data_IF_801729042109
#
_entry.id   IF_801729042109
#
_cell.length_a   1.000
_cell.length_b   1.000
_cell.length_c   1.000
_cell.angle_alpha   90.00
_cell.angle_beta   90.00
_cell.angle_gamma   90.00
#
_symmetry.space_group_name_H-M   'P 1'
#
loop_
_entity.id
_entity.type
_entity.pdbx_description
1 polymer ?
#
# COMPACT_ATOMS: atom_id res chain seq x y z
N UNK A 1 -8.12 17.67 -0.13
CA UNK A 1 -9.12 17.36 1.41
C UNK A 1 -9.42 18.23 1.77
N UNK A 2 -10.37 19.22 1.81
CA UNK A 2 -10.96 20.82 2.88
C UNK A 2 -9.98 20.01 4.23
N UNK A 3 -9.60 21.36 4.87
CA UNK A 3 -9.31 21.63 6.12
C UNK A 3 -9.80 20.71 7.16
N UNK A 4 -11.03 20.29 7.31
CA UNK A 4 -12.36 20.01 8.24
C UNK A 4 -12.34 18.62 7.94
N UNK A 5 -11.96 18.17 6.65
CA UNK A 5 -12.37 16.64 6.42
C UNK A 5 -10.33 15.62 6.87
N UNK A 6 -9.63 16.95 7.05
CA UNK A 6 -8.44 16.32 7.68
C UNK A 6 -8.42 16.15 8.81
N UNK A 7 -8.69 17.17 9.51
CA UNK A 7 -8.93 16.90 10.69
C UNK A 7 -9.86 15.56 11.27
N UNK A 8 -11.10 15.67 10.67
CA UNK A 8 -12.05 14.17 11.09
C UNK A 8 -10.97 12.72 10.37
N UNK A 9 -10.34 12.89 9.09
CA UNK A 9 -9.44 11.78 9.20
C UNK A 9 -8.12 11.91 10.20
N UNK A 10 -8.05 12.51 10.19
CA UNK A 10 -6.44 12.80 11.63
C UNK A 10 -7.07 12.25 12.81
N UNK A 11 -8.46 12.29 12.97
CA UNK A 11 -8.84 11.91 14.77
C UNK A 11 -9.69 10.40 14.04
N UNK A 12 -10.04 9.98 13.16
CA UNK A 12 -10.59 8.72 12.59
C UNK A 12 -9.42 7.90 12.87
N UNK A 13 -7.90 8.12 12.01
CA UNK A 13 -6.70 7.69 12.75
C UNK A 13 -6.62 7.11 13.53
N UNK A 14 -6.33 8.71 14.96
CA UNK A 14 -5.60 8.43 16.22
C UNK A 14 -6.95 7.28 16.74
N UNK A 15 -8.39 7.08 16.72
CA UNK A 15 -9.16 6.56 17.47
C UNK A 15 -8.89 5.31 16.90
N UNK A 16 -9.05 4.99 15.95
CA UNK A 16 -8.50 3.73 15.38
C UNK A 16 -7.18 3.15 15.61
N UNK A 17 -5.81 3.58 15.66
CA UNK A 17 -4.89 3.20 16.58
C UNK A 17 -5.30 2.65 17.58
N UNK A 18 -5.97 3.59 18.55
CA UNK A 18 -6.38 3.26 19.88
C UNK A 18 -7.12 2.22 20.33
N UNK A 19 -8.20 2.17 19.54
CA UNK A 19 -8.88 1.01 19.47
C UNK A 19 -8.34 -0.37 19.50
N UNK A 20 -7.19 -0.58 18.21
CA UNK A 20 -6.78 -1.53 17.79
C UNK A 20 -5.53 -2.01 18.72
N UNK A 21 -4.49 -0.86 19.84
CA UNK A 21 -3.70 -0.88 21.04
C UNK A 21 -4.73 -1.30 22.11
N UNK A 22 -6.24 -0.89 22.38
CA UNK A 22 -6.85 -1.39 23.16
C UNK A 22 -7.11 -3.08 22.95
N UNK A 23 -7.43 -3.66 21.90
CA UNK A 23 -7.61 -5.07 21.22
C UNK A 23 -6.58 -5.83 21.77
N UNK A 24 -5.68 -5.30 21.14
CA UNK A 24 -4.47 -6.46 21.07
C UNK A 24 -3.01 -5.92 22.25
N UNK A 25 -3.07 -5.06 23.11
CA UNK A 25 -2.26 -4.95 24.03
C UNK A 25 -1.24 -4.06 24.16
N UNK A 26 -0.47 -3.54 22.50
CA UNK A 26 0.92 -3.34 22.28
C UNK A 26 0.45 -1.97 20.97
N UNK A 27 1.42 -1.52 21.11
CA UNK A 27 1.47 -0.27 20.56
C UNK A 27 1.84 -0.45 19.09
N UNK A 28 1.14 0.19 17.81
CA UNK A 28 1.28 -0.36 16.70
C UNK A 28 1.71 0.99 15.92
N UNK A 29 2.36 1.16 14.89
CA UNK A 29 2.85 2.08 14.13
C UNK A 29 1.29 2.62 13.09
N UNK A 30 1.22 3.87 13.01
CA UNK A 30 0.39 4.12 11.85
C UNK A 30 1.30 4.64 10.59
N UNK A 31 1.12 4.26 9.27
CA UNK A 31 1.82 4.95 8.65
C UNK A 31 0.30 5.91 7.75
N UNK A 32 0.32 7.03 7.29
CA UNK A 32 -0.34 8.03 6.65
C UNK A 32 0.10 7.74 5.66
N UNK A 33 -0.43 7.49 4.46
CA UNK A 33 0.22 7.09 3.19
C UNK A 33 -0.74 8.19 1.85
N UNK A 34 0.47 9.27 1.99
CA UNK A 34 -0.20 9.95 0.31
C UNK A 34 0.66 9.99 -0.51
N UNK A 35 -1.29 9.85 -1.48
CA UNK A 35 -1.42 9.23 -2.29
C UNK A 35 -2.40 9.87 -3.62
N UNK A 36 -3.07 8.46 -4.07
CA UNK A 36 -4.17 9.24 -5.37
C UNK A 36 -3.50 8.94 -6.40
N UNK A 37 -3.78 10.76 -7.14
CA UNK A 37 -3.39 10.96 -8.63
C UNK A 37 -1.69 11.56 -8.04
N UNK A 38 -1.47 12.33 -8.42
CA UNK A 38 0.13 12.73 -7.81
C UNK A 38 0.44 14.07 -6.95
N UNK A 39 0.60 13.83 -5.68
CA UNK A 39 0.61 14.41 -4.61
C UNK A 39 1.35 15.99 -4.34
N UNK A 40 2.86 15.38 -5.34
CA UNK A 40 3.50 16.64 -5.44
C UNK A 40 3.24 17.83 -6.16
N UNK A 41 1.64 17.61 -6.81
CA UNK A 41 0.64 18.83 -7.48
C UNK A 41 0.62 19.82 -6.57
N UNK A 42 0.20 19.42 -4.95
CA UNK A 42 -0.41 20.01 -4.27
C UNK A 42 0.88 21.10 -3.64
N UNK A 43 0.98 22.37 -3.30
CA UNK A 43 1.96 22.90 -2.88
C UNK A 43 1.87 23.08 -1.54
N UNK A 44 4.04 23.52 -0.94
CA UNK A 44 3.97 23.09 0.35
C UNK A 44 3.23 23.34 1.49
N UNK A 45 2.42 24.94 1.01
CA UNK A 45 1.39 25.15 2.02
C UNK A 45 0.38 24.51 2.68
N UNK A 46 0.04 23.23 1.78
CA UNK A 46 -1.02 22.42 1.61
C UNK A 46 -0.43 21.04 2.94
N UNK A 47 1.12 21.31 2.37
CA UNK A 47 1.66 20.02 3.73
C UNK A 47 1.56 20.26 5.01
N UNK A 48 2.42 22.10 4.58
CA UNK A 48 2.51 22.37 6.21
C UNK A 48 1.25 22.24 7.05
N UNK A 49 -0.27 23.23 6.36
CA UNK A 49 -1.04 23.16 7.39
C UNK A 49 -1.56 21.59 7.90
N UNK A 50 -1.49 20.48 6.84
CA UNK A 50 -1.87 18.82 7.69
C UNK A 50 -1.06 18.79 8.38
N UNK A 51 0.68 19.20 8.50
CA UNK A 51 1.34 18.67 9.60
C UNK A 51 0.95 19.54 10.69
N UNK A 52 0.48 20.79 10.54
CA UNK A 52 0.23 21.34 11.97
C UNK A 52 -1.33 20.66 12.20
N UNK A 53 -2.16 20.28 11.56
CA UNK A 53 -3.18 19.84 12.03
C UNK A 53 -3.00 17.90 12.81
N UNK A 54 -2.00 17.39 12.20
CA UNK A 54 -1.10 16.34 12.60
C UNK A 54 -0.71 16.16 14.08
N UNK A 55 0.59 17.92 14.41
CA UNK A 55 0.16 18.06 15.61
C UNK A 55 -0.75 18.51 16.94
N UNK A 56 -1.79 18.68 16.25
CA UNK A 56 -2.80 19.07 17.06
C UNK A 56 -3.65 18.20 17.23
N UNK A 57 -3.46 16.81 16.22
CA UNK A 57 -4.67 15.40 16.79
C UNK A 57 -3.85 14.60 17.87
N UNK A 58 -2.59 14.48 17.15
CA UNK A 58 -2.24 13.33 17.59
C UNK A 58 -1.43 13.80 18.92
N UNK A 59 -0.95 12.64 19.69
CA UNK A 59 -0.60 12.70 20.89
C UNK A 59 0.92 12.69 20.81
N UNK A 60 1.46 14.05 21.47
CA UNK A 60 3.38 14.49 20.92
C UNK A 60 4.34 13.25 20.98
N UNK A 61 3.62 12.37 22.10
CA UNK A 61 4.73 11.10 22.26
C UNK A 61 4.65 9.98 20.95
N UNK A 62 3.60 10.41 20.44
CA UNK A 62 3.25 9.52 18.76
C UNK A 62 4.39 10.25 17.82
N UNK A 63 4.26 11.41 18.11
CA UNK A 63 5.06 12.29 16.90
C UNK A 63 6.30 11.80 16.97
N UNK A 64 6.94 12.01 18.72
CA UNK A 64 8.07 12.20 18.77
C UNK A 64 8.79 10.23 18.45
N UNK A 65 7.99 9.48 18.85
CA UNK A 65 8.80 8.28 18.91
C UNK A 65 8.29 7.97 17.44
N UNK A 66 7.98 8.20 16.60
CA UNK A 66 7.79 8.17 15.22
C UNK A 66 6.69 6.74 15.31
N UNK A 67 5.71 7.19 15.91
CA UNK A 67 4.81 6.51 16.11
C UNK A 67 3.78 6.43 14.61
N UNK A 68 3.61 7.58 14.63
CA UNK A 68 2.62 8.26 12.90
C UNK A 68 3.41 8.61 12.23
N UNK A 69 3.85 7.98 11.55
CA UNK A 69 4.81 8.01 9.95
C UNK A 69 3.92 9.11 8.82
N UNK A 70 4.85 9.44 8.03
CA UNK A 70 4.62 9.74 6.76
C UNK A 70 4.57 9.24 6.25
N UNK A 71 4.10 8.57 4.62
CA UNK A 71 4.54 8.00 3.79
C UNK A 71 4.55 8.55 2.18
N UNK A 72 4.90 9.27 1.09
CA UNK A 72 4.32 9.61 -0.10
C UNK A 72 5.00 8.07 -1.13
N UNK A 73 3.68 8.16 -1.85
CA UNK A 73 3.88 7.71 -2.95
C UNK A 73 3.63 8.78 -4.48
N UNK A 74 4.84 8.62 -5.37
CA UNK A 74 4.66 10.10 -5.95
C UNK A 74 5.54 9.22 -7.36
N UNK A 75 4.94 9.63 -8.53
CA UNK A 75 5.64 9.30 -9.90
C UNK A 75 6.86 10.16 -10.32
N UNK A 76 7.30 10.85 -8.99
CA UNK A 76 8.95 11.50 -9.19
C UNK A 76 8.88 12.69 -10.58
N UNK A 77 8.06 12.86 -11.54
CA UNK A 77 8.03 13.64 -12.95
C UNK A 77 8.26 14.78 -12.11
N UNK A 78 7.90 15.37 -11.65
CA UNK A 78 7.59 17.19 -11.20
C UNK A 78 7.61 16.79 -9.39
N UNK A 79 8.86 17.14 -9.36
CA UNK A 79 9.26 17.77 -7.99
C UNK A 79 9.89 18.93 -7.77
N UNK A 80 9.32 19.88 -6.70
CA UNK A 80 10.27 21.42 -6.93
C UNK A 80 11.04 21.33 -5.54
N UNK A 81 12.11 22.05 -5.63
CA UNK A 81 13.03 22.37 -3.88
C UNK A 81 11.95 22.12 -2.45
N UNK A 82 10.91 23.11 -2.73
CA UNK A 82 9.95 23.36 -1.52
C UNK A 82 9.80 22.16 -1.25
N UNK A 83 9.37 21.08 -1.69
CA UNK A 83 8.78 19.85 -1.44
C UNK A 83 9.76 18.57 -1.46
N UNK A 84 10.82 19.07 -1.84
CA UNK A 84 11.73 18.41 -1.29
C UNK A 84 12.74 18.85 0.40
N UNK A 85 12.33 19.98 0.66
CA UNK A 85 12.40 20.72 2.13
C UNK A 85 11.33 20.34 2.68
N UNK A 86 10.10 19.98 2.66
CA UNK A 86 8.87 19.49 3.34
C UNK A 86 9.34 18.00 3.62
N UNK A 87 9.81 17.05 2.99
CA UNK A 87 10.28 15.80 3.25
C UNK A 87 10.94 15.48 3.65
N UNK A 88 12.03 16.43 3.81
CA UNK A 88 13.49 16.36 4.77
C UNK A 88 12.85 16.65 6.48
N UNK A 89 12.28 18.11 6.26
CA UNK A 89 11.86 18.98 7.67
C UNK A 89 10.68 17.83 8.32
N UNK A 90 9.86 17.09 7.77
CA UNK A 90 8.48 15.88 8.01
C UNK A 90 9.06 14.63 8.03
N UNK A 91 10.43 14.44 7.72
CA UNK A 91 10.99 13.02 7.55
C UNK A 91 10.17 12.20 6.57
N UNK A 92 9.67 12.57 5.74
CA UNK A 92 8.34 12.15 4.99
C UNK A 92 9.51 10.69 4.21
N UNK A 93 8.85 9.50 4.15
CA UNK A 93 9.49 8.04 3.50
C UNK A 93 8.87 8.60 1.89
N UNK A 94 9.11 8.27 0.96
CA UNK A 94 9.07 8.16 -0.40
C UNK A 94 9.02 6.89 -1.31
N UNK A 95 8.08 6.58 -1.78
CA UNK A 95 7.67 5.81 -2.58
C UNK A 95 7.47 6.04 -4.07
N UNK A 96 8.83 5.74 -4.42
CA UNK A 96 8.70 6.18 -6.10
C UNK A 96 8.60 5.08 -7.40
N UNK A 97 7.25 5.24 -8.13
CA UNK A 97 6.97 4.49 -9.42
C UNK A 97 7.65 4.74 -10.55
N UNK A 98 8.83 3.87 -10.46
CA UNK A 98 9.28 3.75 -11.72
C UNK A 98 9.85 2.43 -12.49
N UNK A 99 9.68 1.98 -13.49
CA UNK A 99 9.49 0.91 -14.31
C UNK A 99 10.77 0.50 -14.97
N UNK A 100 12.14 1.46 -15.07
CA UNK A 100 13.31 1.45 -15.90
C UNK A 100 13.28 0.86 -17.14
N UNK A 101 11.59 1.56 -17.61
CA UNK A 101 11.44 1.33 -19.21
C UNK A 101 11.27 2.00 -20.20
N UNK A 102 11.29 2.37 -21.20
CA UNK A 102 11.28 3.37 -22.04
C UNK A 102 10.59 3.40 -22.96
N UNK A 103 9.86 4.96 -22.96
CA UNK A 103 9.05 5.16 -23.71
C UNK A 103 7.07 4.87 -22.95
N UNK A 104 7.46 4.21 -21.81
CA UNK A 104 6.23 3.71 -21.22
C UNK A 104 5.47 4.43 -20.19
N UNK A 105 6.02 5.73 -19.13
CA UNK A 105 5.59 6.68 -18.55
C UNK A 105 5.77 7.69 -19.14
N UNK A 106 4.62 7.85 -19.97
CA UNK A 106 3.86 9.25 -20.68
C UNK A 106 3.56 10.42 -19.88
N UNK A 107 3.52 11.25 -19.80
CA UNK A 107 2.79 12.85 -19.74
C UNK A 107 1.42 12.93 -20.25
N UNK A 108 0.47 13.48 -19.80
CA UNK A 108 -0.81 13.27 -20.89
C UNK A 108 -0.87 14.14 -22.20
N UNK A 109 0.50 15.01 -22.52
CA UNK A 109 0.94 15.26 -23.89
C UNK A 109 1.45 13.98 -24.02
N UNK A 110 2.18 13.07 -23.98
CA UNK A 110 2.16 11.58 -24.36
C UNK A 110 4.08 12.00 -24.76
N UNK A 111 4.31 13.10 -23.44
CA UNK A 111 6.21 13.47 -23.51
C UNK A 111 6.60 11.79 -22.97
N UNK A 112 8.32 11.44 -22.79
CA UNK A 112 8.46 10.45 -22.01
C UNK A 112 9.41 11.44 -20.84
N UNK A 113 9.06 10.54 -19.86
CA UNK A 113 8.87 11.07 -17.76
C UNK A 113 10.28 10.51 -17.73
N UNK A 114 10.94 9.46 -18.49
CA UNK A 114 12.26 9.00 -17.51
C UNK A 114 13.75 9.37 -17.18
N UNK A 115 13.99 10.67 -18.25
CA UNK A 115 14.83 11.53 -18.10
C UNK A 115 14.96 12.66 -16.82
N UNK A 116 13.69 13.03 -16.54
CA UNK A 116 12.95 13.96 -15.36
C UNK A 116 13.49 12.82 -13.69
N UNK A 117 12.79 11.96 -14.20
CA UNK A 117 12.56 11.23 -13.16
C UNK A 117 13.97 10.55 -12.31
N UNK A 118 14.66 10.35 -13.50
CA UNK A 118 16.26 9.89 -13.16
C UNK A 118 16.76 11.32 -12.65
N UNK A 119 16.43 12.18 -13.08
CA UNK A 119 17.57 13.25 -12.53
C UNK A 119 16.64 14.00 -11.14
N UNK A 120 15.36 13.48 -10.96
CA UNK A 120 14.74 13.93 -9.68
C UNK A 120 15.76 12.97 -8.80
N UNK A 121 15.44 11.48 -8.89
CA UNK A 121 16.10 10.54 -8.35
C UNK A 121 17.78 10.87 -8.15
N UNK A 122 18.46 11.14 -8.66
CA UNK A 122 19.79 12.09 -8.09
C UNK A 122 19.71 13.32 -7.26
N UNK A 123 18.44 14.02 -7.10
CA UNK A 123 18.77 14.70 -6.47
C UNK A 123 18.39 14.73 -4.88
N UNK A 124 17.22 13.23 -4.88
CA UNK A 124 16.88 12.70 -3.35
C UNK A 124 18.19 12.16 -3.13
N UNK A 125 19.33 11.62 -3.86
CA UNK A 125 20.23 10.88 -3.44
C UNK A 125 21.22 12.01 -2.94
N UNK A 126 21.08 13.01 -3.62
CA UNK A 126 22.51 14.14 -3.29
C UNK A 126 21.62 15.06 -1.36
N UNK A 127 20.74 14.79 -1.62
CA UNK A 127 19.97 15.08 -0.63
C UNK A 127 20.08 14.42 0.75
N UNK A 128 20.67 12.96 0.60
CA UNK A 128 20.04 11.82 1.34
C UNK A 128 18.73 11.10 2.01
N UNK A 129 17.82 11.70 0.96
CA UNK A 129 16.34 11.54 1.31
C UNK A 129 15.70 10.05 0.95
N UNK A 130 15.11 9.58 2.24
CA UNK A 130 14.87 7.84 2.36
C UNK A 130 13.84 7.81 1.46
N UNK A 131 14.28 6.95 0.28
CA UNK A 131 13.29 6.72 -1.02
C UNK A 131 13.12 4.94 -0.94
N UNK A 132 12.06 4.51 -1.45
CA UNK A 132 11.81 3.21 -1.98
C UNK A 132 11.41 2.98 -3.34
N UNK A 133 12.02 1.65 -4.50
CA UNK A 133 11.17 2.00 -5.66
C UNK A 133 9.82 0.81 -5.48
N UNK A 134 9.03 1.43 -6.43
CA UNK A 134 8.06 0.69 -7.21
C UNK A 134 8.20 0.68 -8.37
N UNK A 135 8.41 -0.81 -9.30
CA UNK A 135 8.22 -1.26 -10.62
C UNK A 135 7.06 -1.77 -10.80
N UNK A 136 6.13 -1.63 -11.41
CA UNK A 136 5.54 -2.45 -12.32
C UNK A 136 5.79 -3.52 -13.00
N UNK A 137 5.56 -5.18 -12.96
CA UNK A 137 5.99 -6.09 -13.43
C UNK A 137 4.47 -5.82 -14.67
N UNK A 138 4.75 -5.54 -15.73
CA UNK A 138 4.19 -5.73 -16.80
C UNK A 138 5.11 -6.05 -18.32
N UNK A 139 4.49 -5.91 -19.58
CA UNK A 139 4.87 -6.65 -20.85
C UNK A 139 6.46 -5.58 -21.09
N UNK A 140 6.29 -4.29 -20.55
CA UNK A 140 7.44 -3.26 -20.64
C UNK A 140 8.51 -3.91 -19.96
N UNK A 141 8.53 -4.59 -18.45
CA UNK A 141 8.82 -4.66 -18.09
C UNK A 141 9.71 -6.40 -18.02
N UNK A 142 8.58 -6.86 -18.05
CA UNK A 142 9.24 -8.58 -17.92
C UNK A 142 10.20 -9.27 -19.03
N UNK A 143 9.86 -8.70 -19.98
CA UNK A 143 10.73 -8.59 -21.37
C UNK A 143 12.37 -7.92 -21.24
N UNK A 144 12.47 -7.23 -19.84
CA UNK A 144 13.76 -6.69 -19.70
C UNK A 144 14.18 -6.88 -18.86
N UNK A 145 13.55 -7.69 -17.85
CA UNK A 145 13.80 -7.79 -16.51
C UNK A 145 15.22 -7.37 -15.83
N UNK A 146 16.44 -8.46 -16.41
CA UNK A 146 17.83 -7.87 -16.28
C UNK A 146 18.23 -6.50 -16.29
N UNK A 147 18.12 -6.02 -17.22
CA UNK A 147 18.22 -4.37 -17.37
C UNK A 147 17.54 -3.88 -16.45
N UNK A 148 16.29 -3.66 -15.85
CA UNK A 148 15.26 -3.70 -14.87
C UNK A 148 16.40 -3.48 -13.79
N UNK A 149 16.84 -5.38 -13.27
CA UNK A 149 17.29 -5.76 -12.21
C UNK A 149 18.95 -4.24 -11.92
N UNK A 150 19.18 -4.44 -13.08
CA UNK A 150 21.03 -3.61 -13.27
C UNK A 150 20.23 -2.33 -12.51
N UNK A 151 19.74 -1.33 -13.18
CA UNK A 151 19.34 -0.01 -12.73
C UNK A 151 18.85 0.09 -11.37
N UNK A 152 17.78 -0.86 -10.61
CA UNK A 152 17.63 -1.05 -9.40
C UNK A 152 18.74 -1.60 -8.76
N UNK A 153 19.93 -1.99 -8.82
CA UNK A 153 20.33 -2.87 -8.26
C UNK A 153 21.56 -1.50 -8.22
N UNK A 154 21.58 -0.84 -8.54
CA UNK A 154 22.95 0.45 -8.73
C UNK A 154 22.19 2.05 -7.81
N UNK A 155 20.86 1.85 -7.33
CA UNK A 155 20.19 1.93 -6.36
C UNK A 155 20.62 1.86 -4.68
N UNK A 156 20.83 0.51 -4.53
CA UNK A 156 20.73 0.07 -3.28
C UNK A 156 19.53 0.50 -2.09
N UNK A 157 18.07 0.74 -2.89
CA UNK A 157 17.09 0.81 -2.29
C UNK A 157 15.93 -0.17 -1.98
N UNK A 158 15.13 -0.04 -0.72
CA UNK A 158 13.82 -1.03 -1.00
C UNK A 158 13.09 -1.22 -1.74
N UNK A 159 12.49 -2.65 -2.78
CA UNK A 159 11.74 -2.78 -4.18
C UNK A 159 11.31 -3.63 -3.91
N UNK A 160 9.61 -2.48 -4.37
CA UNK A 160 8.57 -3.39 -4.64
C UNK A 160 8.56 -3.92 -6.21
N UNK A 161 8.43 -4.67 -6.59
CA UNK A 161 8.30 -5.89 -8.18
C UNK A 161 6.43 -5.89 -7.45
N UNK A 162 5.96 -5.47 -8.68
CA UNK A 162 4.26 -5.40 -8.36
C UNK A 162 3.60 -5.91 -9.76
N UNK A 163 3.49 -7.20 -9.92
CA UNK A 163 2.62 -7.71 -10.95
C UNK A 163 1.32 -6.98 -11.51
N UNK A 164 1.20 -6.75 -12.72
CA UNK A 164 0.21 -6.63 -13.00
C UNK A 164 -1.04 -7.73 -14.21
N UNK A 165 -1.76 -7.77 -13.29
CA UNK A 165 -2.82 -9.25 -13.74
C UNK A 165 -4.11 -8.22 -13.97
N UNK A 166 -4.36 -6.94 -14.06
CA UNK A 166 -5.64 -6.87 -14.37
C UNK A 166 -5.52 -5.16 -14.36
N UNK A 167 -6.55 -4.47 -15.63
CA UNK A 167 -6.38 -3.05 -15.30
C UNK A 167 -7.92 -2.85 -15.12
N UNK A 168 -8.31 -1.11 -15.05
CA UNK A 168 -9.82 -0.71 -15.20
C UNK A 168 -10.22 -0.77 -16.54
N UNK A 169 -11.47 -1.57 -16.56
CA UNK A 169 -12.52 -1.49 -17.48
C UNK A 169 -12.42 -0.30 -18.80
N UNK A 170 -12.25 0.73 -18.02
CA UNK A 170 -12.08 1.75 -18.56
C UNK A 170 -10.93 2.44 -19.64
N UNK A 171 -9.78 1.27 -19.58
CA UNK A 171 -8.71 2.11 -19.76
C UNK A 171 -8.21 0.02 -20.88
N UNK A 172 -7.70 0.54 -21.67
CA UNK A 172 -7.24 -0.34 -22.36
C UNK A 172 -6.06 -1.02 -22.47
N UNK A 173 -5.58 -1.94 -22.09
CA UNK A 173 -4.55 -2.97 -21.68
C UNK A 173 -3.35 -3.63 -22.60
N UNK A 174 -3.49 -3.21 -24.01
CA UNK A 174 -2.59 -3.58 -25.48
C UNK A 174 -1.04 -3.09 -24.81
N UNK A 175 -0.27 -4.23 -25.13
CA UNK A 175 0.84 -3.98 -24.86
C UNK A 175 1.45 -3.67 -23.39
N UNK A 176 0.46 -4.05 -22.29
CA UNK A 176 0.75 -3.98 -21.46
C UNK A 176 0.39 -5.43 -20.70
N UNK A 177 -0.62 -6.01 -20.79
CA UNK A 177 -0.95 -7.66 -20.03
C UNK A 177 0.28 -8.41 -20.57
N UNK A 178 0.34 -9.37 -19.73
CA UNK A 178 1.36 -10.55 -19.98
C UNK A 178 0.39 -11.69 -19.11
N UNK A 179 0.99 -13.01 -19.90
CA UNK A 179 0.75 -13.97 -19.11
C UNK A 179 1.46 -14.32 -17.68
N UNK A 180 0.35 -14.92 -16.82
CA UNK A 180 0.72 -15.15 -15.24
C UNK A 180 2.35 -15.82 -15.40
N UNK A 181 2.55 -16.82 -16.19
CA UNK A 181 3.95 -17.43 -16.42
C UNK A 181 4.94 -16.48 -16.67
N UNK A 182 4.54 -15.24 -17.42
CA UNK A 182 6.38 -14.33 -17.93
C UNK A 182 6.00 -13.69 -16.78
N UNK A 183 5.06 -13.39 -15.98
CA UNK A 183 5.24 -12.32 -14.60
C UNK A 183 6.32 -13.60 -13.34
N UNK A 184 6.05 -14.65 -14.02
CA UNK A 184 6.47 -15.50 -12.53
C UNK A 184 7.63 -15.55 -13.03
N UNK A 185 8.69 -16.05 -14.69
CA UNK A 185 9.72 -16.12 -15.00
C UNK A 185 10.50 -15.07 -14.75
N UNK A 186 10.24 -13.63 -15.05
CA UNK A 186 10.85 -12.51 -14.22
C UNK A 186 11.28 -12.49 -12.95
N UNK A 187 9.98 -13.00 -11.86
CA UNK A 187 10.24 -12.99 -10.55
C UNK A 187 11.18 -14.03 -10.72
N UNK A 188 11.69 -15.11 -10.96
CA UNK A 188 12.11 -16.06 -10.74
C UNK A 188 13.89 -15.52 -11.23
N UNK A 189 13.91 -14.85 -12.33
CA UNK A 189 15.12 -14.46 -12.76
C UNK A 189 15.97 -13.01 -12.30
N UNK A 190 14.77 -12.22 -11.72
CA UNK A 190 15.05 -11.37 -10.78
C UNK A 190 15.52 -11.78 -9.17
N UNK A 191 15.16 -12.81 -8.81
CA UNK A 191 15.43 -13.68 -7.40
C UNK A 191 16.56 -13.73 -7.60
N UNK A 192 17.01 -14.61 -8.27
CA UNK A 192 18.50 -15.68 -9.01
C UNK A 192 19.72 -14.19 -9.27
N UNK A 193 19.20 -13.32 -9.53
CA UNK A 193 20.23 -11.57 -9.98
C UNK A 193 20.36 -10.91 -8.43
N UNK A 194 18.83 -10.86 -7.44
CA UNK A 194 19.03 -10.09 -6.36
C UNK A 194 20.34 -10.76 -5.47
N UNK A 195 19.56 -12.19 -5.28
CA UNK A 195 20.63 -13.12 -4.18
C UNK A 195 21.87 -12.94 -4.61
N UNK A 196 22.48 -13.23 -6.05
CA UNK A 196 23.41 -13.57 -6.76
C UNK A 196 24.21 -11.89 -6.18
N UNK A 197 23.83 -10.91 -6.10
CA UNK A 197 24.32 -9.86 -6.25
C UNK A 197 24.60 -9.29 -5.43
N UNK A 198 24.27 -10.21 -4.03
CA UNK A 198 24.28 -9.88 -2.15
C UNK A 198 23.82 -8.39 -1.90
N UNK A 199 22.21 -8.37 -3.01
CA UNK A 199 22.11 -6.95 -2.44
C UNK A 199 21.07 -6.97 -1.11
N UNK A 200 21.81 -6.11 0.10
CA UNK A 200 21.27 -6.04 1.38
C UNK A 200 19.94 -5.50 1.34
N UNK A 201 19.01 -4.45 0.41
CA UNK A 201 18.13 -3.84 0.55
C UNK A 201 17.29 -4.99 -0.01
N UNK A 202 15.59 -5.23 0.79
CA UNK A 202 14.53 -5.88 0.60
C UNK A 202 13.74 -5.91 -0.56
N UNK A 203 13.57 -6.65 -1.09
CA UNK A 203 12.82 -6.52 -2.62
C UNK A 203 11.23 -7.55 -2.28
N UNK A 204 10.33 -6.46 -2.41
CA UNK A 204 8.90 -7.19 -2.40
C UNK A 204 8.25 -7.54 -3.53
N UNK A 205 7.69 -9.01 -3.77
CA UNK A 205 7.36 -9.76 -2.73
C UNK A 205 8.29 -10.98 -2.20
N UNK A 206 9.40 -10.59 -3.06
CA UNK A 206 10.31 -12.31 -2.95
C UNK A 206 10.91 -12.13 -1.89
N UNK A 207 11.16 -11.45 -0.97
CA UNK A 207 11.73 -11.63 0.80
C UNK A 207 10.87 -12.22 1.45
N UNK A 208 9.39 -11.67 1.18
CA UNK A 208 8.46 -12.64 1.82
C UNK A 208 8.29 -14.13 1.47
N UNK A 209 8.23 -14.19 0.05
CA UNK A 209 8.62 -15.92 -0.26
C UNK A 209 9.45 -16.45 0.29
N UNK A 210 10.70 -15.98 0.21
CA UNK A 210 12.15 -16.50 0.80
C UNK A 210 11.84 -16.75 2.08
N UNK A 211 11.26 -15.55 3.13
CA UNK A 211 11.11 -16.07 4.45
C UNK A 211 10.00 -16.97 4.40
N UNK A 212 8.82 -17.29 4.09
CA UNK A 212 8.16 -18.15 4.10
C UNK A 212 8.38 -19.76 3.98
N UNK A 213 9.30 -19.68 3.05
CA UNK A 213 9.91 -20.73 2.51
C UNK A 213 10.22 -20.97 3.46
N UNK A 214 12.05 -20.28 4.00
CA UNK A 214 12.77 -20.43 5.88
C UNK A 214 11.72 -20.96 6.75
N UNK A 215 11.09 -19.96 7.12
CA UNK A 215 10.02 -20.49 7.93
C UNK A 215 9.24 -21.77 7.94
N UNK A 216 8.48 -22.31 6.49
CA UNK A 216 8.38 -23.91 6.42
C UNK A 216 9.21 -24.37 6.73
N UNK A 217 10.69 -24.83 6.16
CA UNK A 217 11.98 -25.48 6.27
C UNK A 217 12.19 -25.58 8.01
N UNK A 218 11.70 -24.66 8.74
CA UNK A 218 11.91 -24.95 10.35
C UNK A 218 10.69 -25.58 10.83
N UNK A 219 10.04 -25.79 10.10
CA UNK A 219 8.59 -26.50 10.55
C UNK A 219 7.44 -25.62 11.59
N UNK A 220 8.11 -24.09 11.24
CA UNK A 220 7.26 -22.49 11.68
C UNK A 220 5.97 -22.24 10.91
N UNK A 221 4.93 -21.97 11.13
CA UNK A 221 4.10 -21.34 10.45
C UNK A 221 4.65 -19.84 10.17
N UNK A 222 3.86 -18.79 8.74
CA UNK A 222 3.92 -17.78 9.32
C UNK A 222 2.74 -17.18 9.87
N UNK A 223 3.00 -16.41 10.70
CA UNK A 223 1.83 -15.49 11.42
C UNK A 223 1.03 -14.68 10.61
N UNK A 224 0.14 -15.53 10.47
CA UNK A 224 -1.33 -14.63 9.69
C UNK A 224 -1.42 -13.16 10.52
N UNK A 225 -1.92 -12.32 9.39
CA UNK A 225 -2.73 -11.21 10.05
C UNK A 225 -4.04 -11.66 11.11
N UNK A 226 -4.48 -11.30 11.84
CA UNK A 226 -5.60 -11.69 12.76
C UNK A 226 -6.62 -10.17 12.91
N UNK A 227 -7.19 -10.53 11.44
CA UNK A 227 -7.98 -9.55 10.97
C UNK A 227 -8.99 -9.07 12.39
N UNK A 228 -9.34 -10.27 13.01
CA UNK A 228 -10.43 -9.96 14.08
C UNK A 228 -10.14 -9.42 15.10
N UNK A 229 -8.52 -9.18 15.88
CA UNK A 229 -7.71 -8.46 16.54
C UNK A 229 -7.85 -7.19 16.22
N UNK A 230 -6.60 -7.11 15.01
CA UNK A 230 -6.25 -5.82 14.42
C UNK A 230 -6.76 -5.27 13.48
N UNK A 231 -8.12 -5.84 12.95
CA UNK A 231 -8.90 -5.35 11.86
C UNK A 231 -8.58 -5.20 10.64
N UNK A 232 -8.66 -4.40 9.73
CA UNK A 232 -7.65 -4.50 8.19
C UNK A 232 -6.52 -3.17 8.62
N UNK A 233 -5.68 -3.85 7.92
CA UNK A 233 -3.87 -3.43 7.47
C UNK A 233 -4.05 -1.81 6.78
N UNK A 234 -5.42 -1.88 5.57
CA UNK A 234 -5.29 -0.83 4.85
C UNK A 234 -6.63 -0.44 5.22
N UNK A 235 -7.00 0.87 5.38
CA UNK A 235 -8.08 2.29 4.96
C UNK A 235 -7.74 2.77 4.24
N UNK A 236 -9.13 3.57 3.05
CA UNK A 236 -8.55 4.45 2.21
C UNK A 236 -9.37 5.56 2.09
N UNK A 237 -9.24 6.73 2.81
CA UNK A 237 -10.25 7.82 2.49
C UNK A 237 -10.16 8.91 1.52
N UNK A 238 -11.60 9.32 1.24
CA UNK A 238 -11.33 10.03 -0.10
C UNK A 238 -11.58 11.23 -0.05
N UNK A 239 -11.26 12.12 -0.89
CA UNK A 239 -11.09 13.51 -0.48
C UNK A 239 -12.44 14.14 0.56
N UNK A 240 -13.57 13.66 0.13
CA UNK A 240 -14.81 13.88 0.87
C UNK A 240 -14.98 13.01 2.34
N UNK A 241 -14.29 12.17 2.96
CA UNK A 241 -14.39 11.79 3.77
C UNK A 241 -14.90 9.79 3.79
N UNK A 242 -15.46 9.73 2.27
CA UNK A 242 -15.70 8.49 2.55
C UNK A 242 -14.74 7.08 2.33
N UNK A 243 -14.68 5.97 3.27
CA UNK A 243 -13.97 5.42 3.93
C UNK A 243 -14.17 3.88 3.02
N UNK A 244 -13.69 3.79 2.68
CA UNK A 244 -13.24 2.08 1.71
C UNK A 244 -11.61 0.86 2.23
N UNK A 245 -12.01 -0.02 2.08
CA UNK A 245 -11.08 -0.95 2.63
C UNK A 245 -10.07 -0.87 1.46
N UNK A 246 -10.19 -0.72 0.71
CA UNK A 246 -9.32 -1.28 -0.86
C UNK A 246 -9.48 -0.11 -1.74
N UNK A 247 -8.76 0.62 -3.21
CA UNK A 247 -8.71 1.38 -3.76
C UNK A 247 -9.72 1.37 -4.62
N UNK A 248 -10.24 0.12 -5.09
CA UNK A 248 -11.38 -0.34 -6.36
C UNK A 248 -12.53 -0.46 -5.90
N UNK A 249 -12.89 -0.26 -4.32
CA UNK A 249 -14.00 -0.21 -3.65
C UNK A 249 -14.77 -1.69 -4.09
N UNK A 250 -14.13 -2.88 -4.41
CA UNK A 250 -14.54 -4.04 -4.39
C UNK A 250 -15.32 -4.37 -3.48
N UNK A 251 -15.58 -3.86 -2.20
CA UNK A 251 -16.54 -4.10 -1.26
C UNK A 251 -17.51 -3.03 -0.62
N UNK A 252 -17.47 -2.23 -2.18
CA UNK A 252 -18.21 -1.17 -1.31
C UNK A 252 -17.51 0.19 -0.87
N UNK A 253 -18.42 1.27 0.28
CA UNK A 253 -18.29 1.65 1.18
C UNK A 253 -18.51 1.49 2.53
N UNK A 254 -17.24 1.82 3.22
CA UNK A 254 -17.76 1.34 4.71
C UNK A 254 -18.34 2.43 5.25
N UNK A 255 -18.41 3.68 5.06
CA UNK A 255 -18.90 4.89 6.10
C UNK A 255 -18.10 6.05 5.45
N UNK A 256 -18.43 7.55 6.19
CA UNK A 256 -17.86 8.71 5.97
C UNK A 256 -17.75 8.99 7.27
N UNK A 257 -16.16 9.74 7.28
CA UNK A 257 -15.51 10.16 8.71
C UNK A 257 -16.07 11.17 8.96
N UNK A 258 -16.76 12.18 8.18
CA UNK A 258 -17.41 13.22 8.92
C UNK A 258 -18.60 13.31 9.04
N UNK A 259 -19.34 12.02 8.90
CA UNK A 259 -20.72 11.83 9.51
C UNK A 259 -20.75 10.48 10.66
N UNK A 260 -19.69 9.65 10.51
CA UNK A 260 -19.74 9.05 11.53
C UNK A 260 -18.75 7.95 12.30
N UNK A 261 -18.14 8.13 13.25
CA UNK A 261 -17.41 7.87 14.56
C UNK A 261 -16.61 6.25 13.64
N UNK A 262 -15.30 6.87 13.46
CA UNK A 262 -14.16 5.43 13.02
C UNK A 262 -14.80 3.89 13.93
N UNK A 263 -14.78 3.97 15.12
CA UNK A 263 -15.64 2.83 15.77
C UNK A 263 -16.89 2.62 15.66
N UNK A 264 -17.71 3.37 15.22
CA UNK A 264 -19.26 2.95 14.98
C UNK A 264 -18.87 2.03 13.49
N UNK A 265 -17.93 3.08 12.31
CA UNK A 265 -18.09 2.09 10.93
C UNK A 265 -17.30 1.00 11.09
N UNK A 266 -16.38 0.77 12.45
CA UNK A 266 -15.80 -0.63 12.09
C UNK A 266 -16.29 -1.71 13.16
N UNK A 267 -17.24 -1.39 13.78
CA UNK A 267 -17.96 -1.99 14.45
C UNK A 267 -19.16 -2.56 13.77
N UNK A 268 -19.43 -1.70 12.25
CA UNK A 268 -20.62 -1.99 11.54
C UNK A 268 -20.02 -2.84 10.85
N UNK A 269 -21.28 -3.96 10.69
CA UNK A 269 -22.07 -5.00 9.86
C UNK A 269 -21.26 -5.13 8.30
N UNK A 270 -20.69 -4.16 7.53
CA UNK A 270 -20.38 -4.20 6.58
C UNK A 270 -18.37 -4.38 7.13
N UNK A 271 -17.93 -3.56 7.59
CA UNK A 271 -17.00 -3.97 8.26
C UNK A 271 -16.51 -5.36 8.63
N UNK A 272 -17.32 -5.85 10.05
CA UNK A 272 -17.20 -6.81 10.61
C UNK A 272 -17.28 -8.31 9.36
N UNK A 273 -18.12 -7.92 8.36
CA UNK A 273 -18.09 -8.96 7.40
C UNK A 273 -17.05 -9.50 6.63
N UNK A 274 -16.17 -8.16 6.32
CA UNK A 274 -14.81 -8.11 5.71
C UNK A 274 -13.41 -8.80 6.57
N UNK A 275 -13.58 -8.44 8.08
CA UNK A 275 -12.89 -8.84 8.84
C UNK A 275 -12.75 -10.17 9.67
N UNK A 276 -13.94 -10.23 9.59
CA UNK A 276 -14.40 -12.25 9.84
C UNK A 276 -14.41 -13.07 8.25
N UNK A 277 -14.32 -12.48 7.36
CA UNK A 277 -13.94 -12.57 5.76
C UNK A 277 -13.23 -13.97 6.25
N UNK A 278 -12.52 -14.80 6.49
CA UNK A 278 -11.38 -15.90 6.23
C UNK A 278 -11.35 -15.50 4.51
N UNK A 279 -10.85 -14.50 3.76
CA UNK A 279 -10.80 -14.99 2.63
C UNK A 279 -10.11 -15.60 2.79
N UNK A 280 -9.77 -16.98 1.83
CA UNK A 280 -8.82 -18.67 1.94
C UNK A 280 -6.97 -17.45 1.05
N UNK A 281 -6.61 -17.69 2.01
CA UNK A 281 -5.00 -17.88 0.90
C UNK A 281 -5.03 -19.31 0.28
N UNK A 282 -5.96 -18.89 -0.96
CA UNK A 282 -5.76 -19.57 -1.58
C UNK A 282 -4.46 -20.79 -1.75
N UNK A 283 -3.70 -21.16 -0.75
CA UNK A 283 -3.04 -22.60 -0.95
C UNK A 283 -3.88 -23.49 -0.82
N UNK A 284 -4.23 -24.04 -1.73
CA UNK A 284 -4.46 -25.59 -2.13
C UNK A 284 -4.94 -26.10 -3.11
N UNK A 285 -3.97 -27.25 -3.49
CA UNK A 285 -3.70 -28.31 -4.86
C UNK A 285 -5.07 -28.12 -5.66
N UNK A 286 -5.33 -27.62 -6.74
CA UNK A 286 -6.16 -28.77 -7.82
C UNK A 286 -6.19 -28.05 -8.90
N UNK A 287 -6.39 -27.78 -10.48
CA UNK A 287 -6.24 -28.23 -11.53
C UNK A 287 -7.54 -27.48 -11.45
N UNK A 288 -8.42 -26.63 -12.57
CA UNK A 288 -9.91 -26.59 -13.07
C UNK A 288 -10.55 -25.51 -12.42
N UNK A 289 -11.12 -24.59 -13.63
CA UNK A 289 -12.45 -23.96 -12.92
C UNK A 289 -12.60 -22.51 -12.89
N UNK A 290 -12.08 -21.58 -14.03
CA UNK A 290 -12.89 -20.08 -13.74
C UNK A 290 -14.73 -20.11 -13.14
N UNK A 291 -14.82 -19.59 -12.04
CA UNK A 291 -16.65 -19.60 -11.89
C UNK A 291 -16.75 -18.39 -11.06
N UNK A 292 -17.75 -17.35 -11.66
CA UNK A 292 -18.12 -16.02 -10.66
C UNK A 292 -19.25 -16.95 -9.59
N UNK A 293 -19.41 -16.59 -8.73
CA UNK A 293 -20.22 -16.82 -7.89
C UNK A 293 -20.55 -15.80 -6.97
N UNK A 294 -21.67 -15.40 -7.16
CA UNK A 294 -22.82 -14.19 -6.61
C UNK A 294 -22.91 -14.51 -4.94
N UNK A 295 -23.33 -13.15 -4.65
CA UNK A 295 -23.44 -13.05 -2.84
C UNK A 295 -25.20 -13.96 -2.94
N UNK A 296 -25.64 -14.88 -1.92
CA UNK A 296 -26.90 -15.05 -1.97
C UNK A 296 -27.32 -14.49 -0.59
N UNK A 297 -28.57 -13.99 -1.78
CA UNK A 297 -29.93 -13.27 -1.23
C UNK A 297 -30.95 -14.27 -0.71
N UNK A 298 -30.98 -13.40 0.27
CA UNK A 298 -31.84 -14.30 1.09
C UNK A 298 -33.46 -14.50 0.95
N UNK A 299 -34.09 -16.08 0.18
CA UNK A 299 -35.07 -16.51 -0.10
C UNK A 299 -36.25 -16.25 0.80
N UNK A 300 -37.22 -15.53 0.38
CA UNK A 300 -38.80 -15.76 0.43
C UNK A 300 -39.73 -14.85 0.03
N UNK A 301 -40.64 -14.92 -0.71
CA UNK A 301 -41.66 -15.71 -1.21
C UNK A 301 -41.90 -15.35 -2.91
N UNK A 302 -42.88 -16.54 -3.04
CA UNK A 302 -43.18 -16.38 -4.30
C UNK A 302 -44.84 -15.18 -4.78
N UNK A 303 -44.88 -15.15 -6.30
CA UNK A 303 -45.50 -14.58 -7.46
C UNK A 303 -46.40 -12.79 -6.99
N UNK A 304 -46.04 -11.74 -8.25
CA UNK A 304 -46.20 -12.15 -9.33
C UNK A 304 -45.65 -11.05 -10.47
N UNK A 305 -45.62 -11.17 -11.91
CA UNK A 305 -44.66 -9.82 -12.42
C UNK A 305 -45.35 -8.37 -12.75
N UNK A 306 -44.66 -7.65 -12.62
CA UNK A 306 -45.01 -6.43 -13.25
C UNK A 306 -43.59 -5.79 -13.61
N UNK A 307 -43.67 -5.14 -14.60
CA UNK A 307 -42.40 -4.92 -15.21
C UNK A 307 -41.67 -3.37 -14.65
N UNK A 308 -41.05 -3.05 -14.16
CA UNK A 308 -39.93 -2.32 -13.86
C UNK A 308 -38.15 -2.57 -14.41
N UNK A 309 -38.08 -1.21 -15.39
CA UNK A 309 -36.98 -1.38 -15.59
C UNK A 309 -35.94 -1.03 -14.38
N UNK A 310 -35.28 -2.42 -13.82
CA UNK A 310 -34.09 -2.30 -12.94
C UNK A 310 -32.90 -1.36 -14.14
N UNK A 311 -32.77 -0.38 -13.83
CA UNK A 311 -31.47 0.39 -14.16
C UNK A 311 -30.14 -0.33 -13.75
N UNK A 312 -28.89 -0.85 -14.13
CA UNK A 312 -28.16 -1.26 -13.72
C UNK A 312 -27.28 -0.49 -12.92
N UNK A 313 -26.48 0.02 -11.98
CA UNK A 313 -25.44 0.63 -11.40
C UNK A 313 -24.80 1.05 -12.80
N UNK A 314 -24.28 2.20 -12.10
CA UNK A 314 -23.09 3.18 -13.35
C UNK A 314 -21.73 2.36 -12.41
N UNK A 315 -20.94 2.61 -13.51
CA UNK A 315 -19.74 1.57 -13.49
C UNK A 315 -18.93 2.46 -12.45
N UNK A 316 -18.60 2.81 -11.35
CA UNK A 316 -17.88 3.70 -10.50
C UNK A 316 -16.35 4.06 -11.28
N UNK A 317 -16.36 5.21 -11.57
CA UNK A 317 -14.87 5.76 -12.41
C UNK A 317 -14.34 5.91 -10.87
N UNK A 318 -12.62 5.34 -11.42
CA UNK A 318 -11.82 5.41 -10.36
C UNK A 318 -11.41 6.78 -9.55
N UNK A 319 -11.64 7.20 -8.36
CA UNK A 319 -11.33 8.64 -7.38
C UNK A 319 -9.94 8.81 -8.29
N UNK A 320 -9.56 9.60 -9.07
CA UNK A 320 -8.17 10.01 -9.59
C UNK A 320 -7.23 10.37 -8.25
N UNK A 321 -7.80 10.40 -6.90
CA UNK A 321 -7.15 11.61 -5.56
C UNK A 321 -7.57 11.47 -4.40
N UNK A 322 -7.55 9.58 -3.98
CA UNK A 322 -7.79 9.07 -2.64
C UNK A 322 -6.31 9.35 -1.74
N UNK A 323 -6.75 9.60 -0.21
CA UNK A 323 -5.60 9.75 0.38
C UNK A 323 -5.65 8.03 0.78
N UNK A 324 -4.32 7.04 1.52
CA UNK A 324 -4.28 5.60 1.79
C UNK A 324 -4.24 6.17 3.60
N UNK A 325 -4.87 5.11 4.33
CA UNK A 325 -4.14 5.38 5.57
C UNK A 325 -3.73 3.36 5.46
N UNK A 326 -2.79 3.34 6.07
CA UNK A 326 -2.36 1.96 5.98
C UNK A 326 -1.21 1.61 7.60
N UNK A 327 -2.11 1.22 8.01
CA UNK A 327 -1.19 0.59 9.45
C UNK A 327 -0.49 -0.67 8.78
N UNK A 328 0.70 0.04 8.27
CA UNK A 328 1.80 -1.26 7.72
C UNK A 328 2.24 -1.25 8.69
N UNK A 329 2.75 -3.01 9.44
CA UNK A 329 3.60 -3.46 10.05
C UNK A 329 5.17 -3.58 9.61
N UNK A 330 5.94 -2.57 9.51
CA UNK A 330 7.58 -2.97 9.21
C UNK A 330 7.51 -3.52 10.70
N UNK A 331 8.64 -5.25 10.66
CA UNK A 331 9.00 -5.04 11.61
C UNK A 331 10.35 -4.19 12.34
N UNK A 332 10.26 -4.48 13.68
CA UNK A 332 10.84 -3.41 14.24
C UNK A 332 12.04 -3.47 13.99
N UNK A 333 13.19 -1.84 13.84
CA UNK A 333 14.13 -1.76 13.86
C UNK A 333 14.66 -2.23 15.58
N UNK A 334 15.79 -3.11 15.21
CA UNK A 334 16.61 -3.38 16.35
C UNK A 334 16.90 -2.40 17.80
N UNK A 335 15.72 -2.52 18.96
CA UNK A 335 16.67 -2.32 20.10
C UNK A 335 16.62 -3.32 21.12
N UNK A 336 17.59 -3.15 21.61
CA UNK A 336 18.18 -3.82 23.00
C UNK A 336 18.61 -4.98 22.86
N UNK A 337 19.41 -6.03 23.00
CA UNK A 337 20.44 -6.64 23.44
C UNK A 337 19.58 -7.54 24.69
N UNK A 338 18.83 -8.49 24.25
CA UNK A 338 18.96 -9.69 25.73
C UNK A 338 20.09 -10.22 25.80
N UNK A 339 21.00 -9.63 26.74
CA UNK A 339 21.70 -10.31 27.37
C UNK A 339 21.32 -11.59 28.54
N UNK A 340 21.14 -12.60 27.88
CA UNK A 340 21.04 -13.82 29.04
C UNK A 340 22.55 -14.02 28.66
N UNK A 341 22.29 -13.55 30.50
CA UNK A 341 22.90 -14.26 31.73
C UNK A 341 23.33 -15.76 31.41
N UNK A 342 24.39 -16.54 30.62
CA UNK A 342 24.96 -17.66 31.02
C UNK A 342 25.84 -17.98 32.07
N UNK A 343 25.27 -17.99 33.25
CA UNK A 343 26.15 -18.48 34.33
C UNK A 343 26.53 -19.94 33.51
N UNK A 344 28.02 -19.93 33.78
CA UNK A 344 29.14 -20.74 33.96
C UNK A 344 29.15 -21.06 35.10
N UNK A 345 28.73 -22.42 35.47
CA UNK A 345 28.86 -23.22 36.48
C UNK A 345 30.28 -24.11 35.59
N UNK A 346 31.70 -23.82 35.92
CA UNK A 346 32.67 -24.70 35.95
C UNK A 346 32.95 -25.08 37.30
N UNK A 347 33.96 -26.65 37.20
CA UNK A 347 33.51 -27.97 37.95
C UNK A 347 33.58 -27.35 39.58
#
# INVERSE_FOLDING_TARGET
MSESVWRDALVAIRDYADLTIRRCGYDIPVDIIWHGGEPTLLPREYFERVFALQREVFPSDWLQSRRVRNVLQTNLYSVRDEHLDVFEEHDVELGISVDFAEGVRLTAGGKRTEAAVRSNIRRLQDRGLPFSIITVLAGHTVSQIQRVFEEISQLQKPTRLLPLFSGPAARPMNGVTVDKSDILDALMVFFDLWVSAGMTPRVDPLDQYLRTVILKRMGLERPGQDRALLGNDVLVVDRDGRLSCDAYREHGDLGNITETTIEDIVDGATYGYLVHLRLPCRGRDSTEGFGLHAVPVPRRLRHQPDRTQFRQPHPARLPDRSIYLAAHRGPPRGSGLLRRTVQRHGP
#
